data_IF_162338019678
#
_entry.id   IF_162338019678
#
_cell.length_a   1.000
_cell.length_b   1.000
_cell.length_c   1.000
_cell.angle_alpha   90.00
_cell.angle_beta   90.00
_cell.angle_gamma   90.00
#
_symmetry.space_group_name_H-M   'P 1'
#
loop_
_entity.id
_entity.type
_entity.pdbx_description
1 polymer ?
#
# COMPACT_ATOMS: atom_id res chain seq x y z
N UNK A 1 -12.39 -3.73 3.01
CA UNK A 1 -12.76 -2.81 3.96
C UNK A 1 -12.67 -1.31 3.54
N UNK A 2 -13.55 -0.56 3.28
CA UNK A 2 -13.41 0.59 2.47
C UNK A 2 -13.67 1.89 3.86
N UNK A 3 -12.18 2.85 4.31
CA UNK A 3 -12.41 3.65 5.26
C UNK A 3 -13.03 5.06 4.07
N UNK A 4 -13.71 6.14 4.96
CA UNK A 4 -14.08 7.46 4.05
C UNK A 4 -13.42 8.51 5.43
N UNK A 5 -12.78 9.20 5.04
CA UNK A 5 -11.95 10.33 5.96
C UNK A 5 -12.93 11.85 5.74
N UNK A 6 -13.53 12.13 7.00
CA UNK A 6 -14.15 14.05 6.76
C UNK A 6 -13.14 14.97 6.85
N UNK A 7 -13.43 16.17 6.90
CA UNK A 7 -12.14 17.41 6.95
C UNK A 7 -11.31 16.70 7.86
N UNK A 8 -10.45 17.44 7.80
CA UNK A 8 -9.26 17.36 8.98
C UNK A 8 -9.38 16.26 9.91
N UNK A 9 -9.39 15.02 9.08
CA UNK A 9 -9.54 13.65 9.99
C UNK A 9 -8.31 12.71 9.57
N UNK A 10 -7.80 12.11 10.68
CA UNK A 10 -6.60 10.98 10.13
C UNK A 10 -7.07 9.53 10.32
N UNK A 11 -6.98 8.89 9.38
CA UNK A 11 -6.81 7.19 9.89
C UNK A 11 -5.38 6.70 9.72
N UNK A 12 -5.14 5.95 10.51
CA UNK A 12 -4.16 5.00 10.35
C UNK A 12 -4.48 3.55 10.76
N UNK A 13 -3.99 2.97 10.22
CA UNK A 13 -4.49 1.14 10.35
C UNK A 13 -3.08 0.19 10.20
N UNK A 14 -2.52 -0.61 10.60
CA UNK A 14 -1.56 -1.85 10.50
C UNK A 14 -2.20 -2.99 10.18
N UNK A 15 -1.15 -4.49 9.49
CA UNK A 15 -2.07 -4.96 8.89
C UNK A 15 -1.19 -6.45 8.88
N UNK A 16 -1.31 -7.33 9.59
CA UNK A 16 -0.57 -8.35 9.47
C UNK A 16 -1.14 -9.23 9.13
N UNK A 17 -0.22 -9.66 7.88
CA UNK A 17 -0.88 -11.22 7.09
C UNK A 17 -0.16 -12.58 7.42
N UNK A 18 -0.71 -13.54 7.91
CA UNK A 18 0.04 -14.32 8.14
C UNK A 18 -0.60 -15.75 8.35
N UNK A 19 -0.07 -16.84 8.00
CA UNK A 19 -0.31 -18.51 8.32
C UNK A 19 -1.79 -18.84 7.43
N UNK A 20 -2.54 -18.30 6.14
CA UNK A 20 -3.16 -18.88 5.17
C UNK A 20 -2.46 -19.19 3.98
N UNK A 21 -3.02 -20.00 3.30
CA UNK A 21 -2.27 -20.66 2.48
C UNK A 21 -2.55 -20.20 0.94
N UNK A 22 -3.87 -19.02 1.25
CA UNK A 22 -3.76 -17.78 0.09
C UNK A 22 -4.15 -16.60 0.92
N UNK A 23 -3.23 -15.67 0.43
CA UNK A 23 -4.62 -14.43 0.88
C UNK A 23 -5.00 -13.65 -0.01
N UNK A 24 -5.60 -12.83 0.37
CA UNK A 24 -6.25 -11.96 -0.91
C UNK A 24 -6.79 -11.03 -0.18
N UNK A 25 -6.23 -9.41 0.17
CA UNK A 25 -6.96 -8.51 1.02
C UNK A 25 -6.33 -7.36 0.45
N UNK A 26 -7.25 -5.87 0.14
CA UNK A 26 -7.37 -4.90 -0.58
C UNK A 26 -8.15 -3.51 0.40
N UNK A 27 -7.60 -3.47 1.68
CA UNK A 27 -8.60 -2.83 2.21
C UNK A 27 -8.28 -1.01 1.46
N UNK A 28 -9.24 -0.37 1.69
CA UNK A 28 -9.30 1.20 0.63
C UNK A 28 -9.91 2.35 1.45
N UNK A 29 -9.02 3.54 1.05
CA UNK A 29 -9.25 4.48 2.13
C UNK A 29 -9.43 5.92 1.28
N UNK A 30 -10.90 5.91 1.34
CA UNK A 30 -11.41 7.30 0.54
C UNK A 30 -10.99 8.70 1.07
N UNK A 31 -9.89 9.70 0.59
CA UNK A 31 -9.97 10.61 1.66
C UNK A 31 -10.68 11.99 0.67
N UNK A 32 -11.83 11.67 1.54
CA UNK A 32 -12.81 12.44 1.60
C UNK A 32 -12.55 14.44 1.28
N UNK A 33 -12.86 14.00 2.63
CA UNK A 33 -12.59 15.57 3.39
C UNK A 33 -10.97 16.63 2.97
N UNK A 34 -11.32 17.60 2.91
CA UNK A 34 -9.87 18.24 2.99
C UNK A 34 -9.19 18.36 4.16
N UNK A 35 -7.58 18.18 3.70
CA UNK A 35 -6.89 18.05 5.16
C UNK A 35 -6.84 16.57 5.32
N UNK A 36 -7.50 15.50 4.76
CA UNK A 36 -7.68 14.43 5.77
C UNK A 36 -6.45 13.44 5.27
N UNK A 37 -6.00 12.85 6.44
CA UNK A 37 -4.66 11.63 6.32
C UNK A 37 -5.00 10.43 6.25
N UNK A 38 -4.90 9.62 5.19
CA UNK A 38 -4.58 8.10 5.65
C UNK A 38 -3.19 7.58 5.49
N UNK A 39 -3.18 6.60 6.58
CA UNK A 39 -1.53 5.93 6.89
C UNK A 39 -1.99 4.32 7.08
N UNK A 40 -1.19 3.86 5.85
CA UNK A 40 -1.32 2.27 5.63
C UNK A 40 0.05 1.41 5.85
N UNK A 41 0.12 0.53 7.30
CA UNK A 41 1.18 -0.38 7.49
C UNK A 41 0.95 -1.36 7.28
N UNK A 42 1.54 -2.01 6.53
CA UNK A 42 1.18 -3.23 6.34
C UNK A 42 3.11 -4.31 6.28
N UNK A 43 2.53 -5.51 7.19
CA UNK A 43 3.73 -6.60 7.04
C UNK A 43 3.20 -8.27 6.81
N UNK A 44 3.52 -8.71 5.34
CA UNK A 44 2.94 -9.50 4.66
C UNK A 44 4.41 -10.77 5.37
N UNK A 45 4.25 -12.26 5.66
CA UNK A 45 4.88 -12.81 6.08
C UNK A 45 4.74 -14.14 5.23
N UNK A 46 5.14 -14.74 4.62
CA UNK A 46 4.77 -15.95 4.02
C UNK A 46 5.77 -16.91 4.10
N UNK A 47 5.25 -18.39 3.98
CA UNK A 47 6.62 -19.59 4.09
C UNK A 47 5.37 -21.09 3.37
N UNK A 48 6.84 -21.65 3.23
CA UNK A 48 6.52 -22.83 2.83
C UNK A 48 5.45 -22.67 1.24
N UNK A 49 4.60 -23.26 1.15
CA UNK A 49 3.61 -22.83 -0.77
C UNK A 49 2.40 -21.71 -0.28
N UNK A 50 2.69 -20.68 0.62
CA UNK A 50 1.88 -19.54 0.76
C UNK A 50 2.01 -18.86 -0.06
N UNK A 51 0.36 -18.13 -0.58
CA UNK A 51 0.67 -16.86 -1.56
C UNK A 51 -0.33 -16.14 -0.65
N UNK A 52 0.25 -14.58 -0.66
CA UNK A 52 -0.15 -13.42 0.25
C UNK A 52 0.05 -12.22 -1.10
N UNK A 53 -1.56 -11.96 -1.51
CA UNK A 53 -1.52 -10.54 -2.73
C UNK A 53 -2.34 -9.61 -1.99
N UNK A 54 -1.63 -8.74 -1.20
CA UNK A 54 -2.23 -7.92 -0.79
C UNK A 54 -1.83 -6.47 -1.14
N UNK A 55 -2.80 -5.68 -0.40
CA UNK A 55 -2.34 -3.97 -0.73
C UNK A 55 -3.38 -2.68 -0.29
N UNK A 56 -3.27 -1.92 -0.63
CA UNK A 56 -4.20 -0.60 -0.71
C UNK A 56 -4.67 0.29 -1.59
N UNK A 57 -5.77 0.31 -1.42
CA UNK A 57 -6.14 1.79 -2.20
C UNK A 57 -6.30 2.94 -1.74
N UNK A 58 -5.28 4.10 -1.98
CA UNK A 58 -5.30 5.69 -1.83
C UNK A 58 -6.28 6.66 -2.50
N UNK A 59 -7.59 6.48 -1.87
CA UNK A 59 -8.20 7.59 -3.23
C UNK A 59 -8.75 9.34 -2.36
N UNK A 60 -7.82 10.08 -3.10
CA UNK A 60 -7.45 11.62 -2.86
C UNK A 60 -8.66 12.27 -3.39
N UNK A 61 -9.66 12.63 -2.91
CA UNK A 61 -10.81 13.49 -3.51
C UNK A 61 -10.73 14.95 -2.63
N UNK A 62 -10.24 15.20 -1.63
CA UNK A 62 -10.60 16.68 -0.81
C UNK A 62 -8.88 17.43 -1.59
N UNK A 63 -9.23 18.49 -1.31
CA UNK A 63 -8.26 19.25 -0.93
C UNK A 63 -6.81 18.75 -0.13
N UNK A 64 -5.66 18.88 -0.40
CA UNK A 64 -4.49 18.91 0.57
C UNK A 64 -4.45 17.75 1.22
N UNK A 65 -5.12 16.65 0.86
CA UNK A 65 -5.21 15.33 1.21
C UNK A 65 -3.58 14.44 1.09
N UNK A 66 -3.26 13.69 2.14
CA UNK A 66 -2.25 13.18 2.44
C UNK A 66 -2.21 11.58 2.86
N UNK A 67 -1.72 10.87 1.90
CA UNK A 67 -1.42 9.26 2.07
C UNK A 67 -0.01 9.20 2.59
N UNK A 68 0.25 7.66 3.30
CA UNK A 68 1.52 7.30 3.86
C UNK A 68 1.10 5.46 3.31
N UNK A 69 2.03 4.97 2.92
CA UNK A 69 1.77 3.39 2.87
C UNK A 69 3.10 2.97 2.76
N UNK A 70 3.11 2.07 4.05
CA UNK A 70 4.60 1.11 3.97
C UNK A 70 4.44 -0.14 4.16
N UNK A 71 4.65 -0.77 3.22
CA UNK A 71 4.77 -2.10 2.62
C UNK A 71 5.79 -2.93 3.23
N UNK A 72 5.46 -3.87 3.95
CA UNK A 72 7.20 -5.05 4.33
C UNK A 72 6.50 -6.52 3.71
N UNK A 73 7.03 -6.85 3.33
CA UNK A 73 7.57 -8.27 3.02
C UNK A 73 8.22 -9.20 3.29
N UNK A 74 8.18 -10.59 4.11
CA UNK A 74 8.92 -11.47 4.37
C UNK A 74 8.40 -12.74 3.13
N UNK A 75 8.79 -13.49 2.44
CA UNK A 75 8.94 -14.82 2.02
C UNK A 75 10.04 -15.85 2.22
N UNK A 76 9.53 -17.00 2.39
CA UNK A 76 10.58 -18.15 2.65
C UNK A 76 10.24 -19.64 2.10
N UNK A 77 11.04 -20.25 1.64
CA UNK A 77 10.55 -21.72 1.05
C UNK A 77 10.64 -21.57 -0.25
N UNK A 78 8.85 -21.31 -0.72
CA UNK A 78 8.57 -21.19 -2.36
C UNK A 78 7.28 -20.37 -2.23
N UNK A 79 7.04 -19.73 -1.36
CA UNK A 79 6.21 -18.60 -1.10
C UNK A 79 6.36 -17.58 -1.85
N UNK A 80 5.04 -16.58 -1.94
CA UNK A 80 4.95 -15.69 -3.46
C UNK A 80 3.76 -14.57 -2.35
N UNK A 81 4.49 -13.32 -2.52
CA UNK A 81 4.54 -12.13 -1.71
C UNK A 81 3.95 -10.75 -2.72
N UNK A 82 2.28 -10.72 -3.06
CA UNK A 82 2.55 -9.61 -4.09
C UNK A 82 1.82 -8.35 -3.20
N UNK A 83 2.47 -7.47 -3.38
CA UNK A 83 1.86 -6.27 -2.57
C UNK A 83 1.41 -5.39 -4.11
N UNK A 84 -0.38 -4.71 -4.47
CA UNK A 84 -0.47 -3.55 -5.30
C UNK A 84 -0.94 -2.85 -4.67
N UNK A 85 -0.47 -1.72 -4.80
CA UNK A 85 -0.80 -0.34 -4.43
C UNK A 85 -1.57 0.47 -5.40
N UNK A 86 -2.86 1.21 -5.52
CA UNK A 86 -4.06 2.02 -6.27
C UNK A 86 -3.51 3.52 -5.50
N UNK A 87 -3.02 4.42 -6.02
CA UNK A 87 -3.17 5.54 -4.88
C UNK A 87 -3.86 6.93 -6.62
N UNK A 88 -4.79 7.19 -6.32
CA UNK A 88 -5.40 8.11 -7.27
C UNK A 88 -5.61 9.49 -6.51
N UNK A 89 -5.24 10.68 -7.68
CA UNK A 89 -5.94 12.14 -7.32
C UNK A 89 -6.84 12.45 -8.21
N UNK A 90 -7.75 12.71 -7.63
CA UNK A 90 -9.04 13.38 -8.54
C UNK A 90 -9.02 14.74 -8.89
N UNK A 91 -8.91 15.59 -9.85
CA UNK A 91 -9.18 16.91 -10.25
C UNK A 91 -9.54 18.00 -9.61
N UNK A 92 -10.26 17.39 -8.74
CA UNK A 92 -10.65 18.52 -7.50
C UNK A 92 -9.73 18.12 -6.23
N UNK A 93 -9.04 17.44 -6.20
CA UNK A 93 -7.93 17.06 -5.04
C UNK A 93 -6.51 17.49 -4.98
N UNK A 94 -6.86 19.20 -5.05
CA UNK A 94 -5.24 19.83 -5.54
C UNK A 94 -4.60 19.52 -4.56
N UNK A 95 -3.81 20.01 -4.90
CA UNK A 95 -2.22 19.63 -3.36
C UNK A 95 -2.10 18.40 -2.83
N UNK A 96 -2.80 16.93 -3.08
CA UNK A 96 -2.89 16.24 -2.63
C UNK A 96 -1.32 14.83 -2.69
N UNK A 97 -0.75 14.47 -1.83
CA UNK A 97 0.61 14.00 -1.65
C UNK A 97 0.20 12.33 -1.32
N UNK A 98 1.12 11.52 -1.60
CA UNK A 98 1.64 10.23 -1.55
C UNK A 98 3.05 10.06 -1.53
N UNK A 99 3.14 9.50 -0.05
CA UNK A 99 4.67 8.70 0.04
C UNK A 99 4.28 7.24 0.25
N UNK A 100 4.92 6.21 -0.54
CA UNK A 100 4.80 5.12 -0.80
C UNK A 100 6.23 4.41 -0.71
N UNK A 101 6.32 3.53 0.32
CA UNK A 101 7.37 2.51 0.31
C UNK A 101 6.99 1.00 0.26
N UNK A 102 8.19 0.26 -0.38
CA UNK A 102 7.40 -1.19 -0.14
C UNK A 102 9.09 -1.88 -0.21
N UNK A 103 9.42 -2.55 1.01
CA UNK A 103 10.43 -3.77 1.43
C UNK A 103 10.17 -4.57 0.78
N UNK A 104 11.50 -5.80 0.74
CA UNK A 104 11.26 -7.09 0.55
C UNK A 104 12.25 -7.82 1.20
N UNK A 105 12.07 -8.86 2.07
CA UNK A 105 13.03 -9.99 2.47
C UNK A 105 12.93 -11.48 1.91
N UNK A 106 13.82 -11.94 1.11
CA UNK A 106 13.45 -13.16 0.81
C UNK A 106 14.47 -14.40 1.79
N UNK A 107 13.96 -15.40 1.71
CA UNK A 107 14.96 -16.63 2.87
C UNK A 107 14.71 -17.64 1.96
N UNK A 108 15.68 -17.92 1.05
CA UNK A 108 16.31 -18.81 0.18
C UNK A 108 15.45 -18.51 -1.42
N UNK A 109 15.56 -19.51 -2.39
CA UNK A 109 15.86 -19.31 -3.83
C UNK A 109 14.51 -19.34 -4.43
N UNK A 110 13.66 -19.96 -3.98
CA UNK A 110 12.39 -20.37 -4.59
C UNK A 110 11.36 -19.47 -4.13
N UNK A 111 11.55 -18.69 -3.22
CA UNK A 111 10.24 -17.95 -3.08
C UNK A 111 10.27 -15.96 -3.84
N UNK A 112 9.75 -15.50 -3.93
CA UNK A 112 9.14 -14.41 -4.49
C UNK A 112 8.68 -13.25 -3.82
N UNK A 113 8.74 -11.61 -4.20
CA UNK A 113 8.50 -10.88 -4.18
C UNK A 113 8.09 -9.97 -5.50
N UNK A 114 6.86 -9.69 -5.62
CA UNK A 114 6.40 -9.14 -6.60
C UNK A 114 5.95 -7.43 -5.68
N UNK A 115 6.07 -6.33 -7.13
CA UNK A 115 5.20 -4.78 -6.50
C UNK A 115 4.51 -4.40 -7.71
N UNK A 116 3.28 -4.13 -7.58
CA UNK A 116 2.75 -4.18 -8.39
C UNK A 116 1.90 -2.60 -8.30
N UNK A 117 2.63 -1.29 -8.50
CA UNK A 117 2.31 0.14 -8.18
C UNK A 117 1.02 0.47 -9.07
N UNK A 118 0.23 1.07 -8.86
CA UNK A 118 -0.83 1.91 -10.13
C UNK A 118 -0.55 3.62 -8.83
N UNK A 119 -0.53 4.54 -9.83
CA UNK A 119 -0.35 5.48 -9.70
C UNK A 119 -0.95 6.67 -10.85
N UNK A 120 -2.17 7.45 -10.58
CA UNK A 120 -2.72 8.38 -11.19
C UNK A 120 -3.39 9.37 -10.91
N UNK A 121 -2.42 10.73 -10.94
CA UNK A 121 -2.67 11.94 -10.86
C UNK A 121 -3.47 12.82 -11.80
N UNK A 122 -5.00 13.01 -11.51
CA UNK A 122 -6.01 14.19 -12.46
C UNK A 122 -5.52 15.30 -12.62
N UNK A 123 -4.76 15.82 -11.58
CA UNK A 123 -4.41 17.36 -11.68
C UNK A 123 -2.93 17.29 -11.46
N UNK A 124 -2.18 18.99 -11.88
CA UNK A 124 -1.07 18.50 -11.70
C UNK A 124 -0.33 19.32 -10.89
N UNK A 125 -1.16 19.48 -9.43
CA UNK A 125 -0.82 19.71 -7.94
C UNK A 125 -0.38 18.68 -7.29
N UNK A 126 -0.23 17.80 -7.84
CA UNK A 126 -0.61 16.37 -7.00
C UNK A 126 0.95 15.49 -7.35
N UNK A 127 1.04 15.48 -5.52
CA UNK A 127 3.07 14.90 -5.88
C UNK A 127 2.85 13.54 -4.93
N UNK A 128 2.99 12.83 -6.00
CA UNK A 128 3.35 11.10 -5.65
C UNK A 128 4.64 10.76 -5.59
N UNK A 129 5.46 9.93 -4.24
CA UNK A 129 6.67 9.82 -4.49
C UNK A 129 6.45 8.24 -4.24
N UNK A 130 6.99 7.15 -4.29
CA UNK A 130 6.92 5.48 -4.99
C UNK A 130 8.53 4.97 -4.92
N UNK A 131 9.04 4.68 -3.52
CA UNK A 131 10.10 4.04 -3.49
C UNK A 131 10.08 2.32 -3.22
N UNK A 132 10.94 1.44 -3.99
CA UNK A 132 11.31 0.18 -4.03
C UNK A 132 12.37 0.05 -3.29
N UNK A 133 12.72 0.03 -1.97
CA UNK A 133 13.51 -0.18 -1.41
C UNK A 133 14.51 -1.66 -1.74
N UNK A 134 13.83 -2.35 -2.52
CA UNK A 134 14.60 -3.42 -2.95
C UNK A 134 14.58 -4.90 -2.16
N UNK A 135 14.92 -5.81 -2.67
CA UNK A 135 14.66 -7.22 -2.76
C UNK A 135 15.99 -7.44 -1.62
N UNK A 136 16.13 -8.14 -0.63
CA UNK A 136 17.10 -8.30 0.01
C UNK A 136 17.02 -10.15 -0.01
N UNK A 137 18.43 -10.48 -0.41
CA UNK A 137 18.49 -12.27 -0.20
C UNK A 137 19.10 -12.80 0.78
N UNK A 138 18.71 -13.91 1.45
CA UNK A 138 19.42 -14.17 2.62
C UNK A 138 19.19 -15.97 2.36
#
# INVERSE_FOLDING_TARGET
MLFRSGNNSKISWTQVETGSAITWKYPSCILRGDNSRGEFYSIAISNGHQQVDSGTKMLHLGKNTTSRIISKGIAAGVSQNTYRGLVTAHRKATGARNFTACDSLLIGDKCGAHTVPYVEAKNSSALFEHEEIGRAHV
#
